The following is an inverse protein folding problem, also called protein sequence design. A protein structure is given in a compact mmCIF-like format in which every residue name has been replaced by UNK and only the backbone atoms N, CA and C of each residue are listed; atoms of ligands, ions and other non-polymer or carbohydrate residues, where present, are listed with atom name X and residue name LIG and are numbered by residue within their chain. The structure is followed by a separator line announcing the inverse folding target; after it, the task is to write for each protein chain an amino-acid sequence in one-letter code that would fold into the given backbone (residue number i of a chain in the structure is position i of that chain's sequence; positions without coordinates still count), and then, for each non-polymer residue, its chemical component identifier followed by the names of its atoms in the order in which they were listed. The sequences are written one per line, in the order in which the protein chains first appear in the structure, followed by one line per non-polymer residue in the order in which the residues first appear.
data_IF_313413637218
#
_entry.id   IF_313413637218
#
_cell.length_a   1.000
_cell.length_b   1.000
_cell.length_c   1.000
_cell.angle_alpha   90.00
_cell.angle_beta   90.00
_cell.angle_gamma   90.00
#
_symmetry.space_group_name_H-M   'P 1'
#
loop_
_entity.id
_entity.type
_entity.pdbx_description
1 polymer ?
#
# COMPACT_ATOMS: atom_id res chain seq x y z
N UNK A 1 -4.96 -7.60 -5.11
CA UNK A 1 -4.37 -7.07 -3.43
C UNK A 1 -5.08 -7.08 -2.32
N UNK A 2 -4.51 -7.72 -1.45
CA UNK A 2 -4.79 -8.25 -0.11
C UNK A 2 -5.87 -6.63 0.86
N UNK A 3 -4.95 -5.60 0.60
CA UNK A 3 -5.57 -4.22 1.13
C UNK A 3 -6.88 -3.81 0.50
N UNK A 4 -6.94 -4.35 -0.94
CA UNK A 4 -8.38 -4.05 -1.66
C UNK A 4 -9.53 -4.46 -1.56
N UNK A 5 -9.31 -5.79 -0.78
CA UNK A 5 -10.40 -6.68 -0.70
C UNK A 5 -10.29 -6.47 0.74
N UNK A 6 -9.78 -6.28 2.00
CA UNK A 6 -9.96 -5.56 3.18
C UNK A 6 -11.14 -4.12 2.93
N UNK A 7 -11.27 -3.17 2.47
CA UNK A 7 -11.76 -2.26 2.01
C UNK A 7 -12.58 -2.58 1.42
N UNK A 8 -12.78 -3.60 1.21
CA UNK A 8 -13.90 -3.91 -0.20
C UNK A 8 -15.07 -4.79 1.01
N UNK A 9 -14.44 -5.07 2.27
CA UNK A 9 -15.40 -5.96 3.49
C UNK A 9 -15.44 -6.87 3.71
N UNK A 10 -14.10 -7.40 3.18
CA UNK A 10 -13.69 -9.06 3.57
C UNK A 10 -12.78 -9.11 4.67
N UNK A 11 -13.02 -9.89 5.30
CA UNK A 11 -12.13 -10.00 6.38
C UNK A 11 -10.67 -10.38 5.65
N UNK A 12 -9.73 -9.84 7.30
CA UNK A 12 -8.02 -9.77 6.83
C UNK A 12 -7.95 -11.23 6.64
N UNK A 13 -7.96 -12.34 7.42
CA UNK A 13 -8.09 -13.98 7.49
C UNK A 13 -8.72 -14.76 5.60
N UNK A 14 -9.61 -14.23 5.45
CA UNK A 14 -10.12 -14.55 4.48
C UNK A 14 -9.39 -13.73 3.24
N UNK A 15 -8.94 -12.00 2.73
CA UNK A 15 -8.10 -11.54 2.20
C UNK A 15 -7.13 -12.40 2.18
N UNK A 16 -6.19 -12.86 2.95
CA UNK A 16 -5.02 -13.76 2.97
C UNK A 16 -4.65 -14.84 2.21
N UNK A 17 -5.97 -15.66 1.61
CA UNK A 17 -6.38 -16.82 1.31
C UNK A 17 -5.66 -17.12 0.19
N UNK A 18 -5.62 -15.99 -0.76
CA UNK A 18 -5.48 -15.70 -2.07
C UNK A 18 -3.51 -15.30 -2.14
N UNK A 19 -3.07 -15.54 -1.04
CA UNK A 19 -1.30 -15.22 -1.05
C UNK A 19 -0.53 -16.57 -0.68
N UNK A 20 -0.02 -16.75 -1.85
CA UNK A 20 0.97 -17.72 -2.01
C UNK A 20 1.58 -18.32 -0.65
N UNK A 21 1.98 -19.18 -0.16
CA UNK A 21 2.20 -19.63 0.96
C UNK A 21 3.28 -19.10 1.96
N UNK A 22 4.15 -19.30 1.18
CA UNK A 22 6.04 -17.97 1.47
C UNK A 22 5.89 -17.51 1.73
N UNK A 23 4.66 -16.35 0.93
CA UNK A 23 4.67 -14.88 1.65
C UNK A 23 3.94 -14.60 2.49
N UNK A 24 3.16 -15.17 2.43
CA UNK A 24 1.87 -14.96 3.78
C UNK A 24 2.18 -14.41 5.04
N UNK A 25 3.51 -14.77 5.76
CA UNK A 25 3.92 -14.25 7.06
C UNK A 25 4.21 -12.91 6.66
N UNK A 26 5.12 -12.14 5.98
CA UNK A 26 5.25 -11.51 4.95
C UNK A 26 4.46 -10.36 5.12
N UNK A 27 3.06 -10.56 4.17
CA UNK A 27 2.35 -9.85 3.61
C UNK A 27 1.58 -9.93 4.89
N UNK A 28 1.50 -10.43 5.49
CA UNK A 28 0.48 -10.46 6.93
C UNK A 28 1.09 -9.16 7.66
N UNK A 29 2.14 -8.96 8.10
CA UNK A 29 2.64 -8.46 8.92
C UNK A 29 2.91 -6.71 8.25
N UNK A 30 3.14 -6.54 7.22
CA UNK A 30 2.55 -5.20 6.14
C UNK A 30 1.33 -5.01 6.26
N UNK A 31 0.43 -5.78 6.28
CA UNK A 31 -1.10 -5.42 6.26
C UNK A 31 -1.78 -5.09 7.63
N UNK A 32 -1.12 -5.56 8.62
CA UNK A 32 -1.32 -5.29 9.95
C UNK A 32 -0.98 -3.84 10.29
N UNK A 33 0.41 -3.53 9.85
CA UNK A 33 1.04 -2.23 10.39
C UNK A 33 -0.09 -1.25 9.28
N UNK A 34 -0.03 -1.63 8.22
CA UNK A 34 -0.90 -0.64 6.78
C UNK A 34 -2.29 -0.44 7.61
N UNK A 35 -3.17 -1.24 8.00
CA UNK A 35 -4.40 -1.29 8.80
C UNK A 35 -4.32 -0.75 10.10
N UNK A 36 -3.44 -0.10 11.10
CA UNK A 36 -3.13 0.48 12.11
C UNK A 36 -2.87 1.89 11.83
N UNK A 37 -2.50 2.56 10.52
CA UNK A 37 -1.90 2.98 10.24
C UNK A 37 -2.93 4.07 8.82
N UNK A 38 -3.90 2.99 8.49
CA UNK A 38 -4.65 3.53 6.96
C UNK A 38 -5.41 4.91 7.05
N UNK A 39 -6.42 5.38 8.05
CA UNK A 39 -6.69 6.36 8.41
C UNK A 39 -5.83 7.14 8.05
N UNK A 40 -4.58 7.09 8.67
CA UNK A 40 -3.79 8.54 8.08
C UNK A 40 -3.56 8.41 6.75
N UNK A 41 -3.06 7.61 6.42
CA UNK A 41 -2.84 7.37 4.81
C UNK A 41 -3.82 7.70 3.96
N UNK A 42 -5.04 7.17 4.22
CA UNK A 42 -5.99 7.76 3.54
C UNK A 42 -6.16 9.29 3.41
N UNK A 43 -6.00 10.08 4.69
CA UNK A 43 -6.16 11.68 4.72
C UNK A 43 -5.22 12.38 4.06
N UNK A 44 -3.36 11.56 4.10
CA UNK A 44 -2.64 12.19 3.17
C UNK A 44 -2.51 12.56 2.10
N UNK A 45 -3.14 10.80 1.68
CA UNK A 45 -3.72 10.60 0.61
C UNK A 45 -4.34 11.54 -0.68
N UNK A 46 -5.25 12.02 0.20
CA UNK A 46 -6.73 13.10 0.25
C UNK A 46 -5.68 14.32 -0.06
N UNK A 47 -4.48 14.97 0.33
CA UNK A 47 -3.69 16.30 0.60
C UNK A 47 -2.97 15.96 -0.88
N UNK A 48 -2.64 14.73 -1.10
CA UNK A 48 -1.57 14.47 -2.38
C UNK A 48 -2.26 14.71 -3.49
N UNK A 49 -3.37 13.83 -3.61
CA UNK A 49 -4.50 13.68 -4.78
C UNK A 49 -5.53 14.32 -4.67
N UNK A 50 -6.03 15.26 -5.54
CA UNK A 50 -7.73 16.03 -5.46
C UNK A 50 -8.50 14.93 -5.73
N UNK A 51 -8.52 14.17 -7.00
CA UNK A 51 -9.05 13.11 -7.35
C UNK A 51 -8.56 11.52 -6.79
N UNK A 52 -9.51 10.61 -6.33
CA UNK A 52 -9.42 9.48 -6.00
C UNK A 52 -9.00 8.42 -6.68
N UNK A 53 -7.51 8.12 -6.70
CA UNK A 53 -6.76 7.25 -8.45
C UNK A 53 -7.73 5.81 -8.24
N UNK A 54 -7.80 5.10 -8.87
CA UNK A 54 -7.93 3.38 -9.14
C UNK A 54 -7.69 2.74 -8.20
N UNK A 55 -9.05 2.44 -7.56
CA UNK A 55 -8.49 1.28 -6.28
C UNK A 55 -7.45 0.55 -5.76
N UNK A 56 -6.76 -0.04 -6.75
CA UNK A 56 -5.32 -0.82 -6.92
C UNK A 56 -4.19 0.24 -6.32
N UNK A 57 -3.98 1.42 -7.02
CA UNK A 57 -3.17 2.44 -7.35
C UNK A 57 -3.16 3.00 -5.59
N UNK A 58 -4.43 3.55 -5.49
CA UNK A 58 -4.99 4.07 -3.92
C UNK A 58 -4.03 3.51 -3.03
N UNK A 59 -4.83 2.00 -2.93
CA UNK A 59 -4.13 0.72 -1.87
C UNK A 59 -2.60 1.05 -1.88
N UNK A 60 -1.88 1.46 -3.15
CA UNK A 60 -0.64 0.62 -3.22
C UNK A 60 0.07 2.36 -2.64
N UNK A 61 -0.72 3.34 -2.81
CA UNK A 61 -0.38 4.63 -2.55
C UNK A 61 -0.10 4.69 -0.80
N UNK A 62 -1.32 4.57 -0.10
CA UNK A 62 -1.65 4.04 1.27
C UNK A 62 -0.80 2.81 1.89
N UNK A 63 -0.71 1.86 1.21
CA UNK A 63 0.02 0.97 1.73
C UNK A 63 1.77 1.76 2.24
N UNK A 64 2.38 2.44 1.36
CA UNK A 64 3.54 2.92 1.40
C UNK A 64 3.37 4.10 2.20
N UNK A 65 2.37 5.34 2.33
CA UNK A 65 2.36 6.20 3.33
C UNK A 65 2.23 5.81 5.04
N UNK A 66 1.30 4.39 4.80
CA UNK A 66 0.81 4.08 6.27
C UNK A 66 2.11 3.54 6.80
N UNK A 67 3.31 2.34 5.77
CA UNK A 67 4.66 2.32 6.39
C UNK A 67 5.52 3.35 6.42
N UNK A 68 5.63 4.55 6.04
CA UNK A 68 6.39 5.78 6.16
C UNK A 68 5.88 7.00 6.87
N UNK A 69 4.66 6.33 7.53
CA UNK A 69 4.11 7.61 8.80
C UNK A 69 4.81 7.98 9.55
N UNK A 70 5.29 6.56 10.13
CA UNK A 70 6.96 7.71 11.23
C UNK A 70 8.03 6.95 10.97
N UNK A 71 9.17 8.26 10.76
CA UNK A 71 10.49 7.74 10.78
C UNK A 71 10.91 6.89 11.56
N UNK A 72 10.74 7.34 13.20
CA UNK A 72 11.20 6.56 14.09
C UNK A 72 10.26 4.77 14.44
N UNK A 73 11.26 3.80 14.41
CA UNK A 73 10.78 3.01 14.09
C UNK A 73 9.73 2.50 12.81
N UNK A 74 10.52 3.07 11.84
CA UNK A 74 10.09 2.81 10.41
C UNK A 74 10.79 1.11 10.07
N UNK A 75 9.98 0.90 9.58
CA UNK A 75 10.32 -0.74 9.38
C UNK A 75 11.74 -0.85 8.32
N UNK A 76 10.92 0.07 6.84
CA UNK A 76 12.25 0.34 6.00
C UNK A 76 12.59 1.86 5.96
N UNK A 77 13.91 1.93 5.36
CA UNK A 77 14.50 3.20 5.29
C UNK A 77 13.40 3.69 3.76
N UNK A 78 13.33 5.48 4.09
CA UNK A 78 12.39 5.87 2.85
C UNK A 78 12.41 5.89 1.31
N UNK A 79 13.99 5.99 1.15
CA UNK A 79 14.61 5.53 -0.22
C UNK A 79 13.99 4.24 -0.90
N UNK A 80 14.00 3.37 0.21
CA UNK A 80 13.56 1.83 -0.60
C UNK A 80 12.43 1.80 -0.14
N UNK A 81 11.27 2.10 0.39
CA UNK A 81 10.49 1.94 0.69
C UNK A 81 9.49 2.63 -0.49
N UNK A 82 9.89 4.12 -1.18
CA UNK A 82 9.58 4.69 -1.97
C UNK A 82 9.79 3.73 -3.42
N UNK A 83 10.98 3.26 -3.75
CA UNK A 83 12.00 2.56 -5.02
C UNK A 83 10.76 1.34 -4.86
N UNK A 84 10.31 0.49 -4.42
CA UNK A 84 9.78 -0.75 -3.98
C UNK A 84 8.39 -0.53 -4.35
N UNK A 85 7.75 0.71 -3.92
CA UNK A 85 6.18 0.54 -4.31
C UNK A 85 6.09 1.45 -5.44
N UNK A 86 7.18 1.66 -5.98
CA UNK A 86 7.18 1.98 -7.42
C UNK A 86 7.45 0.94 -8.00
N UNK A 87 8.51 0.31 -8.11
CA UNK A 87 9.01 -0.96 -9.05
C UNK A 87 7.44 -2.09 -8.57
N UNK A 88 7.20 -2.07 -7.96
CA UNK A 88 5.81 -3.21 -7.49
C UNK A 88 4.67 -2.14 -8.46
N UNK A 89 4.40 -1.12 -8.52
CA UNK A 89 3.74 -0.68 -9.07
C UNK A 89 3.37 -1.20 -10.72
N UNK A 90 4.86 -0.87 -11.25
CA UNK A 90 5.37 -0.94 -12.63
C UNK A 90 5.31 -2.31 -13.49
N UNK A 91 5.08 -3.16 -12.35
CA UNK A 91 5.34 -4.93 -12.52
C UNK A 91 3.81 -5.50 -12.71
N UNK A 92 2.43 -4.50 -11.79
CA UNK A 92 1.23 -5.37 -11.86
C UNK A 92 0.44 -4.01 -12.99
N UNK A 93 0.08 -5.13 -14.08
CA UNK A 93 -0.94 -4.19 -14.93
C UNK A 93 -1.96 -2.83 -14.56
N UNK A 94 -2.40 -3.48 -13.39
CA UNK A 94 -3.92 -2.48 -12.66
C UNK A 94 -3.26 -1.13 -11.94
N UNK A 95 -1.79 -0.81 -11.92
CA UNK A 95 -0.87 0.21 -11.13
C UNK A 95 -0.02 0.54 -11.97
N UNK A 96 0.43 -0.10 -13.41
CA UNK A 96 1.53 0.50 -14.09
C UNK A 96 1.15 1.96 -14.78
N UNK A 97 0.11 2.36 -15.20
CA UNK A 97 0.23 3.23 -15.71
C UNK A 97 -0.23 4.79 -14.51
N UNK A 98 -0.16 3.79 -13.47
CA UNK A 98 -0.04 5.28 -11.91
C UNK A 98 1.32 5.02 -11.83
N UNK A 99 2.05 4.72 -11.95
CA UNK A 99 3.92 4.38 -11.21
C UNK A 99 4.40 5.49 -11.37
N UNK A 100 4.46 6.51 -11.84
CA UNK A 100 4.92 7.85 -12.18
C UNK A 100 4.17 8.75 -11.11
N UNK A 101 2.47 8.81 -10.88
CA UNK A 101 1.96 9.58 -10.12
C UNK A 101 2.04 9.04 -8.70
N UNK A 102 2.55 7.44 -8.23
CA UNK A 102 2.97 7.02 -7.14
C UNK A 102 3.99 8.10 -6.54
N UNK A 103 4.95 7.40 -7.96
CA UNK A 103 6.54 8.04 -7.52
C UNK A 103 6.39 9.52 -7.28
N UNK A 104 5.07 10.23 -7.69
CA UNK A 104 5.34 11.81 -7.56
C UNK A 104 4.72 12.04 -6.17
N UNK A 105 3.98 11.26 -5.26
CA UNK A 105 3.07 11.61 -4.30
C UNK A 105 3.87 10.98 -2.92
N UNK A 106 4.95 10.43 -3.37
CA UNK A 106 5.67 9.95 -1.86
C UNK A 106 7.00 10.17 -2.02
#
# INVERSE_FOLDING_TARGET
MVLVAIRAGRSGTAAMEGVEPGLRSGVQALVFHVLRWLGRAQALRQRLAKRTPPAQADSLLCTALALAWREEGAPYDAFTLVDQAVEAAKRHPDTRQQANFINACL
#
